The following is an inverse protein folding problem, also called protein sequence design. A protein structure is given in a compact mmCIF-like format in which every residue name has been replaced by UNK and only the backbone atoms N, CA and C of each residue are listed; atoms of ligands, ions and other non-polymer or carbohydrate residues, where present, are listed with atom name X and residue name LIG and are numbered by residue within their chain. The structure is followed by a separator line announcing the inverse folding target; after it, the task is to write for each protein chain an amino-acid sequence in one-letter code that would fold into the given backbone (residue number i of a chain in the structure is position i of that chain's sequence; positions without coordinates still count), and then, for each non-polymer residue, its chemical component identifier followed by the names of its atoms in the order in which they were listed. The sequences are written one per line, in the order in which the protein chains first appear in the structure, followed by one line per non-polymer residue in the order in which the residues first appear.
data_IF_492244307864
#
_entry.id   IF_492244307864
#
_cell.length_a   1.000
_cell.length_b   1.000
_cell.length_c   1.000
_cell.angle_alpha   90.00
_cell.angle_beta   90.00
_cell.angle_gamma   90.00
#
_symmetry.space_group_name_H-M   'P 1'
#
loop_
_entity.id
_entity.type
_entity.pdbx_description
1 polymer ?
#
# COMPACT_ATOMS: atom_id res chain seq x y z
N UNK A 1 17.22 1.31 5.10
CA UNK A 1 16.58 1.44 6.13
C UNK A 1 15.87 0.06 6.00
N UNK A 2 15.95 -0.50 7.03
CA UNK A 2 15.48 -2.14 7.20
C UNK A 2 14.18 -2.44 8.18
N UNK A 3 12.82 -3.15 7.60
CA UNK A 3 12.00 -3.03 8.15
C UNK A 3 10.97 -4.33 8.01
N UNK A 4 10.28 -4.88 8.49
CA UNK A 4 9.40 -6.57 8.52
C UNK A 4 8.14 -6.27 8.37
N UNK A 5 7.46 -6.96 7.43
CA UNK A 5 6.10 -7.15 7.34
C UNK A 5 5.60 -9.16 7.51
N UNK A 6 5.16 -9.03 8.48
CA UNK A 6 4.63 -10.46 8.34
C UNK A 6 6.13 -11.20 8.66
N UNK A 7 6.29 -11.97 7.22
CA UNK A 7 7.49 -13.48 7.30
C UNK A 7 8.42 -12.35 6.05
N UNK A 8 8.35 -10.95 5.80
CA UNK A 8 9.50 -10.68 4.74
C UNK A 8 9.48 -9.41 5.51
N UNK A 9 11.25 -9.25 4.91
CA UNK A 9 12.10 -8.33 4.89
C UNK A 9 12.43 -7.19 3.98
N UNK A 10 12.43 -6.28 4.33
CA UNK A 10 12.22 -5.07 3.33
C UNK A 10 13.49 -4.01 3.52
N UNK A 11 14.43 -3.31 2.46
CA UNK A 11 15.41 -2.76 2.62
C UNK A 11 14.72 -1.63 1.72
N UNK A 12 14.77 -0.81 2.64
CA UNK A 12 14.80 0.44 1.70
C UNK A 12 15.53 1.51 1.59
N UNK A 13 15.69 2.60 0.29
CA UNK A 13 17.03 3.10 0.59
C UNK A 13 16.71 4.71 1.31
N UNK A 14 17.62 4.72 1.35
CA UNK A 14 18.18 5.79 2.67
C UNK A 14 17.29 5.33 4.10
N UNK A 15 17.21 6.45 5.00
CA UNK A 15 16.60 6.05 6.19
C UNK A 15 15.33 6.99 6.17
N UNK A 16 14.37 7.28 5.30
CA UNK A 16 13.10 8.45 5.25
C UNK A 16 12.19 7.08 4.69
N UNK A 17 12.26 5.87 5.69
CA UNK A 17 11.30 4.55 5.40
C UNK A 17 10.51 4.53 7.12
N UNK A 18 8.73 3.91 6.94
CA UNK A 18 8.61 4.10 8.15
C UNK A 18 7.33 3.09 7.89
N UNK A 19 7.03 2.66 9.18
CA UNK A 19 5.64 1.45 8.80
C UNK A 19 4.60 2.42 9.26
N UNK A 20 3.71 3.10 8.56
CA UNK A 20 2.81 3.78 8.40
C UNK A 20 1.51 3.43 9.10
N UNK A 21 1.19 2.09 9.20
CA UNK A 21 0.11 1.63 10.03
C UNK A 21 0.39 1.39 11.20
N UNK A 22 1.68 1.44 12.26
CA UNK A 22 1.92 1.30 13.21
C UNK A 22 2.57 2.61 13.78
N UNK A 23 2.78 3.58 13.13
CA UNK A 23 2.69 5.35 13.78
C UNK A 23 1.88 5.04 14.66
N UNK A 24 2.20 5.91 15.76
CA UNK A 24 1.41 6.30 17.18
C UNK A 24 0.14 7.10 16.68
N UNK A 25 0.48 8.32 15.86
CA UNK A 25 -0.51 9.27 15.21
C UNK A 25 -1.79 8.38 14.63
N UNK A 26 -1.07 6.97 13.33
CA UNK A 26 -2.08 6.31 13.36
C UNK A 26 -3.12 5.68 13.79
N UNK A 27 -2.32 4.73 14.87
CA UNK A 27 -3.23 4.12 15.35
C UNK A 27 -3.75 4.16 16.45
N UNK A 28 -2.97 5.54 17.15
CA UNK A 28 -3.75 6.31 18.52
C UNK A 28 -4.82 7.57 18.36
N UNK A 29 -5.04 8.13 17.02
CA UNK A 29 -5.96 9.48 16.42
C UNK A 29 -6.47 8.82 15.14
N UNK A 30 -5.75 8.46 14.04
CA UNK A 30 -6.67 8.21 12.72
C UNK A 30 -7.79 7.10 12.88
N UNK A 31 -6.78 5.92 13.10
CA UNK A 31 -7.54 4.79 13.29
C UNK A 31 -8.49 4.48 14.14
N UNK A 32 -9.28 5.40 14.57
CA UNK A 32 -10.71 5.72 15.63
C UNK A 32 -11.89 6.34 14.72
N UNK A 33 -11.24 6.28 13.13
CA UNK A 33 -12.57 6.41 12.05
C UNK A 33 -12.64 5.56 11.82
N UNK A 34 -14.12 4.85 11.65
CA UNK A 34 -14.68 3.47 11.26
C UNK A 34 -14.46 3.87 9.72
N UNK A 35 -13.79 2.28 9.74
CA UNK A 35 -13.35 1.80 8.08
C UNK A 35 -11.62 2.67 7.49
N UNK A 36 -11.25 3.15 8.51
CA UNK A 36 -9.63 3.78 8.24
C UNK A 36 -8.77 2.25 8.10
N UNK A 37 -8.35 2.75 7.11
CA UNK A 37 -6.98 1.96 6.32
C UNK A 37 -5.53 2.70 6.47
N UNK A 38 -4.48 1.80 6.34
CA UNK A 38 -3.66 2.42 5.79
C UNK A 38 -2.52 1.68 5.40
N UNK A 39 -1.63 2.09 4.22
CA UNK A 39 -0.94 1.35 3.66
C UNK A 39 0.31 1.00 4.73
N UNK A 40 1.01 0.17 4.73
CA UNK A 40 2.26 -0.78 5.80
C UNK A 40 3.48 0.41 5.78
N UNK A 41 3.55 0.98 4.22
CA UNK A 41 4.56 1.40 4.48
C UNK A 41 4.46 2.71 3.78
N UNK A 42 5.37 3.24 3.72
CA UNK A 42 5.93 4.86 3.38
C UNK A 42 7.23 5.08 3.36
N UNK A 43 7.82 5.44 2.16
CA UNK A 43 9.55 5.57 1.99
C UNK A 43 9.50 7.38 0.93
N UNK A 44 10.40 8.05 1.38
CA UNK A 44 10.53 9.33 1.12
C UNK A 44 12.55 9.51 0.25
N UNK A 45 12.03 9.90 -1.00
CA UNK A 45 13.64 9.81 -1.14
C UNK A 45 13.45 11.48 -2.32
N UNK A 46 14.61 12.25 -2.69
CA UNK A 46 14.48 12.97 -3.84
C UNK A 46 13.82 12.63 -4.44
N UNK A 47 14.28 11.53 -5.33
CA UNK A 47 13.57 11.06 -6.66
C UNK A 47 12.08 10.77 -6.65
N UNK A 48 11.38 10.08 -5.70
CA UNK A 48 10.31 9.63 -5.30
C UNK A 48 9.68 9.14 -3.94
N UNK A 49 8.18 9.79 -3.72
CA UNK A 49 7.85 9.27 -2.97
C UNK A 49 7.15 7.71 -2.80
N UNK A 50 6.86 6.72 -1.59
CA UNK A 50 6.34 5.67 -2.60
C UNK A 50 5.42 5.02 -1.20
N UNK A 51 3.52 4.88 -1.53
CA UNK A 51 3.12 4.22 -0.72
C UNK A 51 3.11 2.71 -1.11
N UNK A 52 3.72 1.77 0.08
CA UNK A 52 3.44 0.06 -0.55
C UNK A 52 2.81 -0.55 0.62
N UNK A 53 1.68 -1.28 0.14
CA UNK A 53 0.84 -2.44 0.34
C UNK A 53 2.02 -3.47 0.52
N UNK A 54 1.57 -4.64 1.35
CA UNK A 54 1.99 -5.63 1.29
C UNK A 54 1.03 -6.60 1.64
N UNK A 55 1.11 -7.82 0.33
CA UNK A 55 -0.10 -8.99 0.70
C UNK A 55 0.93 -10.29 0.89
N UNK A 56 0.99 -10.71 1.91
CA UNK A 56 1.53 -11.94 2.29
C UNK A 56 0.61 -13.01 1.83
N UNK A 57 -0.18 -13.75 0.62
CA UNK A 57 -1.08 -15.00 0.60
C UNK A 57 -0.54 -16.29 0.24
N UNK A 58 1.24 -16.13 0.32
CA UNK A 58 1.81 -17.70 0.16
C UNK A 58 1.14 -18.58 0.98
N UNK A 59 0.83 -19.83 0.56
CA UNK A 59 -0.14 -20.87 1.69
C UNK A 59 -1.91 -20.63 1.87
N UNK A 60 -2.06 -19.32 1.58
CA UNK A 60 -3.38 -18.72 2.08
C UNK A 60 -3.63 -18.39 0.74
N UNK A 61 -3.47 -18.95 -0.50
CA UNK A 61 -4.54 -18.13 -1.83
C UNK A 61 -5.88 -18.59 -1.89
N UNK A 62 -6.40 -19.51 -1.40
CA UNK A 62 -7.31 -20.21 -1.60
C UNK A 62 -8.55 -19.05 -1.31
N UNK A 63 -8.27 -18.77 0.08
CA UNK A 63 -8.72 -17.93 1.04
C UNK A 63 -9.11 -16.64 0.48
N UNK A 64 -7.80 -16.34 -0.36
CA UNK A 64 -7.65 -14.53 -0.97
C UNK A 64 -8.22 -14.59 -2.41
N UNK A 65 -8.64 -15.82 -3.03
CA UNK A 65 -8.66 -16.14 -4.73
C UNK A 65 -9.56 -14.96 -5.29
N UNK A 66 -11.29 -15.03 -4.30
CA UNK A 66 -11.71 -13.52 -4.80
C UNK A 66 -10.93 -12.15 -4.88
N UNK A 67 -9.92 -12.08 -4.07
CA UNK A 67 -9.77 -10.64 -4.13
C UNK A 67 -8.98 -9.92 -4.82
N UNK A 68 -8.42 -10.86 -6.09
CA UNK A 68 -7.90 -10.91 -7.42
C UNK A 68 -8.32 -10.36 -8.66
N UNK A 69 -9.74 -10.95 -8.05
CA UNK A 69 -11.22 -10.53 -8.92
C UNK A 69 -11.47 -9.01 -9.00
N UNK A 70 -11.39 -8.14 -9.44
CA UNK A 70 -11.26 -6.63 -8.99
C UNK A 70 -12.65 -6.30 -9.33
N UNK A 71 -12.96 -5.22 -8.52
CA UNK A 71 -14.39 -4.26 -8.31
C UNK A 71 -15.39 -4.97 -7.43
N UNK A 72 -14.82 -5.96 -6.23
CA UNK A 72 -15.55 -6.70 -5.64
C UNK A 72 -16.20 -7.88 -6.01
N UNK A 73 -16.00 -7.62 -8.00
CA UNK A 73 -16.97 -9.28 -8.49
C UNK A 73 -17.09 -10.37 -8.00
N UNK A 74 -16.66 -11.03 -7.19
CA UNK A 74 -16.49 -11.94 -6.78
C UNK A 74 -16.79 -12.21 -5.03
N UNK A 75 -16.89 -10.97 -4.26
CA UNK A 75 -16.74 -10.80 -2.95
C UNK A 75 -18.23 -12.09 -2.58
N UNK A 76 -19.12 -11.96 -3.34
CA UNK A 76 -20.61 -12.91 -2.84
C UNK A 76 -20.46 -13.81 -3.54
N UNK A 77 -19.85 -14.72 -4.40
CA UNK A 77 -19.37 -15.25 -5.32
C UNK A 77 -18.47 -16.52 -5.34
N UNK A 78 -17.47 -16.16 -4.53
CA UNK A 78 -16.61 -17.45 -4.61
C UNK A 78 -16.70 -18.02 -3.34
N UNK A 79 -16.18 -19.75 -3.64
CA UNK A 79 -16.41 -20.54 -2.45
C UNK A 79 -15.30 -19.69 -1.47
N UNK A 80 -15.81 -19.52 -0.76
CA UNK A 80 -14.61 -19.34 0.37
C UNK A 80 -14.96 -19.62 2.04
N UNK A 81 -13.66 -20.42 2.92
CA UNK A 81 -13.98 -20.51 4.26
C UNK A 81 -13.90 -19.12 5.37
N UNK A 82 -13.64 -18.28 4.48
CA UNK A 82 -13.62 -16.70 5.40
C UNK A 82 -14.76 -15.78 5.22
N UNK A 83 -15.62 -15.28 6.16
CA UNK A 83 -16.03 -14.11 6.12
C UNK A 83 -15.28 -12.94 5.20
N UNK A 84 -16.37 -12.66 4.63
CA UNK A 84 -16.17 -11.63 3.51
C UNK A 84 -16.59 -10.28 4.11
N UNK A 85 -17.19 -10.05 4.57
CA UNK A 85 -17.89 -9.05 5.42
C UNK A 85 -16.85 -8.25 5.80
N UNK A 86 -17.24 -6.79 5.21
CA UNK A 86 -15.90 -5.39 5.62
C UNK A 86 -14.59 -5.60 4.67
N UNK A 87 -14.76 -6.98 3.98
CA UNK A 87 -13.47 -7.52 3.13
C UNK A 87 -13.78 -7.37 1.46
N UNK A 88 -12.52 -6.19 1.05
CA UNK A 88 -12.13 -6.05 -0.12
C UNK A 88 -11.44 -6.35 -1.12
N UNK A 89 -11.62 -6.43 -2.75
CA UNK A 89 -11.06 -6.94 -3.56
C UNK A 89 -9.73 -6.08 -3.43
N UNK A 90 -8.24 -6.41 -3.75
CA UNK A 90 -7.23 -5.67 -3.26
C UNK A 90 -6.79 -4.29 -4.16
N UNK A 91 -7.63 -4.38 -5.59
CA UNK A 91 -7.78 -3.39 -6.32
C UNK A 91 -8.43 -1.65 -5.70
N UNK A 92 -9.47 -2.15 -4.96
CA UNK A 92 -10.67 -1.47 -4.01
C UNK A 92 -9.92 -1.41 -2.56
N UNK A 93 -9.18 -1.83 -1.77
CA UNK A 93 -8.53 -2.15 -0.33
C UNK A 93 -7.18 -0.76 -0.39
N UNK A 94 -6.36 -1.45 -1.75
CA UNK A 94 -4.87 -0.42 -1.61
C UNK A 94 -5.38 0.71 -2.16
N UNK A 95 -6.80 1.35 -3.41
CA UNK A 95 -7.08 2.44 -3.65
C UNK A 95 -7.71 3.24 -2.17
N UNK A 96 -7.71 2.59 -1.51
CA UNK A 96 -8.85 3.10 0.06
C UNK A 96 -7.67 3.14 0.82
N UNK A 97 -6.69 2.63 1.05
CA UNK A 97 -5.60 2.78 2.03
C UNK A 97 -5.07 3.86 1.31
N UNK A 98 -4.15 3.76 -0.05
CA UNK A 98 -3.84 5.27 -0.09
C UNK A 98 -4.44 6.54 -0.48
N UNK A 99 -6.04 6.91 -0.07
CA UNK A 99 -6.78 7.87 0.00
C UNK A 99 -7.05 8.13 1.79
N UNK A 100 -6.73 7.29 2.19
CA UNK A 100 -6.77 7.68 3.69
C UNK A 100 -5.44 7.66 4.69
N UNK A 101 -4.88 7.14 3.55
CA UNK A 101 -3.31 7.73 4.12
C UNK A 101 -3.00 9.00 3.45
N UNK A 102 -3.31 9.44 2.55
CA UNK A 102 -2.97 10.95 2.14
C UNK A 102 -3.75 11.85 3.12
N UNK A 103 -4.45 11.63 3.27
CA UNK A 103 -6.00 12.39 4.47
C UNK A 103 -5.49 12.51 5.87
N UNK A 104 -4.69 11.09 6.45
CA UNK A 104 -4.14 11.20 7.85
C UNK A 104 -3.00 11.72 7.77
N UNK A 105 -1.88 11.73 6.62
CA UNK A 105 -0.96 12.88 6.65
C UNK A 105 -1.18 14.32 6.72
N UNK A 106 -2.37 14.15 5.57
CA UNK A 106 -2.68 15.68 5.85
C UNK A 106 -3.57 16.27 7.18
N UNK A 107 -3.85 15.16 7.59
CA UNK A 107 -4.64 15.30 8.91
C UNK A 107 -3.46 15.57 10.71
N UNK A 108 -2.27 14.80 9.85
CA UNK A 108 -1.19 14.92 10.79
C UNK A 108 -0.61 16.24 10.85
N UNK A 109 -0.48 17.09 10.09
CA UNK A 109 -0.13 18.17 9.45
C UNK A 109 -1.02 19.30 10.19
N UNK A 110 -2.10 18.97 10.05
CA UNK A 110 -3.05 20.25 10.76
C UNK A 110 -3.48 20.24 11.76
N UNK A 111 -2.83 18.66 12.96
CA UNK A 111 -3.18 18.68 14.17
C UNK A 111 -2.51 19.90 15.14
N UNK A 112 -1.51 20.40 14.83
CA UNK A 112 -0.32 21.36 15.49
C UNK A 112 -0.07 21.30 16.62
N UNK A 113 0.90 22.22 16.92
CA UNK A 113 2.42 21.94 17.82
C UNK A 113 2.17 22.05 19.35
N UNK A 114 0.81 21.83 19.59
CA UNK A 114 0.40 22.33 20.90
C UNK A 114 0.46 20.19 21.15
N UNK A 115 0.48 19.53 21.23
CA UNK A 115 0.75 18.15 21.04
C UNK A 115 1.98 17.98 20.86
N UNK A 116 2.81 18.07 20.62
CA UNK A 116 4.08 17.64 19.49
C UNK A 116 4.51 16.17 19.26
N UNK A 117 4.37 15.26 19.89
CA UNK A 117 4.98 13.80 20.35
C UNK A 117 4.02 12.88 19.37
N UNK A 118 3.08 12.98 18.83
CA UNK A 118 2.44 12.38 18.10
C UNK A 118 2.94 11.91 16.33
N UNK A 119 2.34 13.18 16.18
CA UNK A 119 2.18 13.67 14.36
C UNK A 119 3.54 13.44 13.69
N UNK A 120 4.63 14.25 14.73
CA UNK A 120 5.59 14.37 13.85
C UNK A 120 6.77 13.72 13.11
N UNK A 121 6.86 12.00 13.45
CA UNK A 121 7.08 11.45 12.54
C UNK A 121 6.40 11.66 11.07
N UNK A 122 5.06 11.85 10.86
CA UNK A 122 4.42 11.44 9.95
C UNK A 122 4.64 13.13 8.80
N UNK A 123 4.90 14.42 9.51
CA UNK A 123 5.44 15.87 8.89
C UNK A 123 5.99 15.61 7.64
N UNK A 124 7.05 15.39 7.71
CA UNK A 124 8.14 14.89 6.17
C UNK A 124 7.24 14.42 5.45
N UNK A 125 6.62 13.73 5.69
CA UNK A 125 6.17 12.62 4.34
C UNK A 125 4.40 13.40 4.25
N UNK A 126 3.95 14.06 4.68
CA UNK A 126 2.82 15.39 4.67
C UNK A 126 3.36 16.52 3.31
N UNK A 127 4.85 16.59 3.94
CA UNK A 127 5.65 17.65 3.06
C UNK A 127 6.01 17.08 1.96
N UNK A 128 6.46 15.80 1.94
CA UNK A 128 6.84 15.64 0.67
C UNK A 128 5.68 15.37 -0.48
N UNK A 129 4.49 14.77 -0.15
CA UNK A 129 2.95 14.79 -1.13
C UNK A 129 2.91 16.32 -1.50
N UNK A 130 3.40 17.52 -0.36
CA UNK A 130 3.06 18.97 -1.47
C UNK A 130 4.08 19.30 -2.11
N UNK A 131 5.12 18.56 -2.05
CA UNK A 131 6.38 19.23 -2.80
C UNK A 131 5.94 19.44 -4.10
N UNK A 132 6.41 21.00 -5.14
CA UNK A 132 6.03 20.96 -5.85
C UNK A 132 6.64 20.19 -7.12
N UNK A 133 8.05 19.51 -6.47
CA UNK A 133 8.36 18.42 -7.63
C UNK A 133 7.49 17.17 -8.47
N UNK A 134 6.52 17.04 -7.17
CA UNK A 134 5.76 16.29 -7.56
C UNK A 134 4.28 16.45 -9.12
N UNK A 135 3.96 17.79 -8.92
CA UNK A 135 3.15 18.41 -9.64
C UNK A 135 4.06 18.79 -10.90
N UNK A 136 5.03 18.79 -11.15
CA UNK A 136 6.24 19.12 -12.19
C UNK A 136 6.53 17.66 -12.69
N UNK A 137 6.22 16.86 -11.69
CA UNK A 137 6.84 15.40 -12.39
C UNK A 137 7.91 14.80 -12.38
N UNK A 138 8.81 15.70 -11.43
CA UNK A 138 10.10 15.83 -11.10
C UNK A 138 10.30 14.68 -9.91
N UNK A 139 9.56 14.38 -9.20
CA UNK A 139 9.44 13.65 -8.22
C UNK A 139 7.87 12.45 -8.47
N UNK A 140 8.48 11.26 -8.51
CA UNK A 140 7.77 10.23 -8.75
C UNK A 140 7.03 9.82 -7.28
N UNK A 141 5.63 10.19 -7.08
CA UNK A 141 4.41 9.17 -6.23
C UNK A 141 4.30 7.73 -7.01
N UNK A 142 5.25 6.98 -6.32
CA UNK A 142 4.95 5.44 -6.90
C UNK A 142 3.84 4.67 -5.83
N UNK A 143 3.16 3.88 -6.09
CA UNK A 143 1.91 2.97 -5.76
C UNK A 143 2.22 1.75 -5.46
N UNK A 144 2.66 1.14 -4.87
CA UNK A 144 2.99 0.08 -5.31
C UNK A 144 2.36 -1.51 -4.26
N UNK A 145 1.52 -2.42 -4.21
CA UNK A 145 0.64 -3.56 -3.75
C UNK A 145 2.11 -5.28 -4.17
N UNK A 146 2.73 -5.02 -3.23
CA UNK A 146 3.47 -6.47 -2.89
C UNK A 146 2.28 -7.57 -2.80
N UNK A 147 2.45 -8.08 -3.92
CA UNK A 147 1.21 -9.81 -3.85
C UNK A 147 2.16 -10.89 -4.12
N UNK A 148 2.52 -11.56 -2.66
CA UNK A 148 3.39 -12.88 -2.83
C UNK A 148 1.55 -14.12 -2.65
N UNK A 149 1.85 -15.12 -3.44
CA UNK A 149 1.33 -16.26 -3.88
C UNK A 149 1.05 -16.87 -4.86
N UNK A 150 0.70 -17.66 -5.62
CA UNK A 150 0.26 -18.04 -6.48
C UNK A 150 -1.07 -18.09 -6.92
N UNK A 151 -1.81 -17.33 -7.35
CA UNK A 151 -3.25 -16.82 -7.99
C UNK A 151 -3.49 -17.63 -9.43
N UNK A 152 -2.37 -18.04 -9.75
CA UNK A 152 -2.96 -18.17 -11.78
C UNK A 152 -3.94 -19.64 -11.45
N UNK A 153 -4.62 -19.58 -12.45
CA UNK A 153 -5.87 -20.71 -12.52
C UNK A 153 -5.93 -21.15 -14.66
N UNK A 154 -6.56 -21.76 -14.84
CA UNK A 154 -6.72 -22.15 -16.30
C UNK A 154 -6.96 -21.24 -17.39
N UNK A 155 -7.21 -20.08 -16.98
CA UNK A 155 -6.87 -19.26 -18.15
C UNK A 155 -6.69 -18.02 -17.78
N UNK A 156 -5.70 -17.93 -16.60
CA UNK A 156 -5.19 -16.48 -16.13
C UNK A 156 -3.69 -16.67 -15.49
N UNK A 157 -2.55 -16.83 -16.04
CA UNK A 157 -1.65 -16.74 -15.41
C UNK A 157 -1.26 -15.10 -14.00
N UNK A 158 -0.03 -15.85 -13.44
CA UNK A 158 -0.29 -14.45 -12.31
C UNK A 158 -0.19 -13.30 -12.83
N UNK A 159 0.72 -13.08 -13.68
CA UNK A 159 1.60 -11.72 -14.61
C UNK A 159 0.11 -11.45 -14.88
N UNK A 160 -1.26 -11.85 -15.53
CA UNK A 160 -2.24 -11.37 -16.39
C UNK A 160 -3.12 -10.86 -14.81
N UNK A 161 -3.28 -11.77 -13.78
CA UNK A 161 -4.23 -10.91 -12.96
C UNK A 161 -3.17 -10.28 -12.11
N UNK A 162 -2.04 -9.48 -11.79
CA UNK A 162 -1.23 -8.82 -11.18
C UNK A 162 -1.77 -7.35 -12.47
N UNK A 163 -1.57 -7.43 -13.18
CA UNK A 163 -1.48 -6.27 -14.29
C UNK A 163 -3.12 -6.06 -14.22
N UNK A 164 -4.25 -6.73 -14.31
CA UNK A 164 -6.11 -7.00 -14.24
C UNK A 164 -6.02 -5.40 -12.85
N UNK A 165 -5.43 -5.97 -11.67
CA UNK A 165 -5.38 -5.20 -10.54
C UNK A 165 -4.80 -4.01 -10.50
N UNK A 166 -3.14 -3.87 -11.31
CA UNK A 166 -2.77 -2.73 -11.45
C UNK A 166 -3.42 -1.75 -12.57
N UNK A 167 -4.42 -1.92 -13.28
CA UNK A 167 -4.90 -1.42 -14.15
C UNK A 167 -6.16 -0.89 -13.62
N UNK A 168 -6.64 -1.66 -12.23
CA UNK A 168 -7.91 -1.16 -11.52
C UNK A 168 -7.71 0.07 -10.65
N UNK A 169 -6.76 -0.30 -9.87
CA UNK A 169 -5.71 0.22 -8.95
C UNK A 169 -5.52 1.69 -9.63
N UNK A 170 -4.73 1.93 -10.89
CA UNK A 170 -4.82 3.20 -11.98
C UNK A 170 -6.13 4.05 -11.71
N UNK A 171 -7.10 3.53 -12.37
CA UNK A 171 -8.51 3.86 -12.82
C UNK A 171 -8.90 4.45 -11.36
N UNK A 172 -8.89 3.77 -10.33
CA UNK A 172 -9.50 4.25 -9.07
C UNK A 172 -8.83 5.48 -8.54
N UNK A 173 -7.10 5.73 -8.87
CA UNK A 173 -6.22 6.72 -8.07
C UNK A 173 -6.05 7.25 -9.75
N UNK A 174 -6.76 7.15 -10.36
CA UNK A 174 -6.89 8.93 -11.52
C UNK A 174 -6.65 10.02 -11.15
N UNK A 175 -7.01 10.72 -10.00
CA UNK A 175 -6.88 11.72 -9.57
C UNK A 175 -5.46 11.83 -8.20
N UNK A 176 -4.65 11.26 -8.38
CA UNK A 176 -3.28 11.29 -7.74
C UNK A 176 -2.12 11.08 -9.20
N UNK A 177 -1.21 11.96 -9.23
CA UNK A 177 -0.19 11.83 -10.21
C UNK A 177 0.52 10.93 -9.68
N UNK A 178 0.44 9.38 -9.78
CA UNK A 178 1.57 8.52 -9.23
C UNK A 178 1.65 7.68 -10.42
N UNK A 179 2.27 6.63 -10.11
CA UNK A 179 1.91 5.60 -10.87
C UNK A 179 1.89 4.29 -10.02
N UNK A 180 1.29 3.21 -10.76
CA UNK A 180 1.19 2.30 -9.75
C UNK A 180 1.87 0.99 -10.21
N UNK A 181 2.28 0.39 -9.40
CA UNK A 181 2.67 -1.63 -9.14
C UNK A 181 2.46 -2.25 -9.04
N UNK A 182 2.21 -3.75 -9.82
CA UNK A 182 1.65 -4.61 -8.66
C UNK A 182 2.85 -5.49 -8.75
N UNK A 183 3.72 -6.17 -7.56
CA UNK A 183 4.69 -6.45 -7.97
C UNK A 183 5.00 -7.61 -6.61
N UNK A 184 5.83 -8.83 -6.69
CA UNK A 184 6.28 -10.33 -5.92
C UNK A 184 7.58 -9.93 -6.13
N UNK A 185 8.09 -10.88 -4.43
CA UNK A 185 9.29 -10.76 -4.81
C UNK A 185 10.21 -11.37 -5.87
N UNK A 186 9.93 -12.03 -7.31
CA UNK A 186 10.82 -12.08 -8.36
C UNK A 186 10.33 -10.87 -9.42
N UNK A 187 9.37 -9.92 -9.03
CA UNK A 187 9.19 -8.71 -10.24
C UNK A 187 9.43 -7.72 -9.42
N UNK A 188 9.90 -7.14 -8.07
CA UNK A 188 9.75 -5.79 -7.98
C UNK A 188 10.69 -4.68 -7.98
N UNK A 189 11.12 -3.64 -8.31
CA UNK A 189 11.95 -2.97 -8.64
C UNK A 189 13.01 -2.64 -7.42
N UNK A 190 14.12 -2.83 -7.85
CA UNK A 190 15.35 -2.75 -6.48
C UNK A 190 15.86 -1.59 -6.27
N UNK A 191 15.40 -0.70 -6.85
CA UNK A 191 15.79 0.81 -7.14
C UNK A 191 14.46 1.54 -5.90
N UNK A 192 13.47 0.64 -5.60
CA UNK A 192 12.45 1.15 -4.57
C UNK A 192 12.14 0.59 -3.52
N UNK A 193 12.73 -0.64 -3.41
CA UNK A 193 12.79 -1.64 -2.21
C UNK A 193 13.55 -2.94 -3.24
N UNK A 194 14.67 -3.56 -1.58
CA UNK A 194 14.87 -4.80 -2.17
C UNK A 194 13.63 -5.76 -1.10
N UNK A 195 12.94 -7.13 -1.47
CA UNK A 195 12.36 -8.02 -0.17
C UNK A 195 13.02 -9.04 -0.17
N UNK A 196 13.28 -9.81 0.84
CA UNK A 196 13.40 -11.12 1.13
C UNK A 196 12.19 -11.74 2.04
N UNK A 197 12.65 -12.97 1.82
CA UNK A 197 11.54 -14.04 2.92
C UNK A 197 12.84 -14.16 4.08
N UNK A 198 12.06 -14.26 5.45
CA UNK A 198 12.51 -14.34 6.14
C UNK A 198 12.79 -16.29 6.57
N UNK A 199 13.84 -16.93 7.08
CA UNK A 199 13.57 -18.37 7.59
C UNK A 199 13.22 -18.53 8.55
#
# INVERSE_FOLDING_TARGET
MVLTEGKLQFTFPGEKAIKFDDTDFYRKRFNKLSGAKGVDFICDTDDFLMLLEVKDCLGNEAENRWRVAVDNTKVDTSPTSVDTEGRESFDNEVAHKVAMTISCLLGAQTFGENRPFQQEELIPYARALENEKIAQRNKTVFVVLLLEGDFQSGTRTKKMNMDRIQLSIEKKLKWLNCKVSVVDASTYRSNLFEVERMT
#
